data_IF_268370710850
#
_entry.id   IF_268370710850
#
_cell.length_a   1.000
_cell.length_b   1.000
_cell.length_c   1.000
_cell.angle_alpha   90.00
_cell.angle_beta   90.00
_cell.angle_gamma   90.00
#
_symmetry.space_group_name_H-M   'P 1'
#
loop_
_entity.id
_entity.type
_entity.pdbx_description
1 polymer ?
#
# COMPACT_ATOMS: atom_id res chain seq x y z
N UNK A 1 -6.78 -0.19 71.40
CA UNK A 1 -6.69 0.86 70.26
C UNK A 1 -5.98 0.83 69.51
N UNK A 2 -6.11 -0.58 68.29
CA UNK A 2 -5.56 -0.68 67.08
C UNK A 2 -5.80 -0.06 66.27
N UNK A 3 -5.15 0.44 65.47
CA UNK A 3 -5.33 1.57 64.40
C UNK A 3 -5.41 1.09 63.01
N UNK A 4 -5.80 0.43 62.43
CA UNK A 4 -5.37 0.18 60.70
C UNK A 4 -5.43 0.64 59.51
N UNK A 5 -4.15 1.52 59.25
CA UNK A 5 -3.79 2.03 57.90
C UNK A 5 -3.90 0.69 56.90
N UNK A 6 -5.12 1.54 56.14
CA UNK A 6 -5.32 0.79 54.68
C UNK A 6 -4.58 1.88 53.84
N UNK A 7 -3.17 1.34 53.27
CA UNK A 7 -2.48 2.04 52.15
C UNK A 7 -3.52 1.36 51.05
N UNK A 8 -4.38 2.08 50.25
CA UNK A 8 -4.78 2.54 48.53
C UNK A 8 -3.68 2.32 47.53
N UNK A 9 -3.15 1.39 47.21
CA UNK A 9 -2.63 1.36 45.98
C UNK A 9 -2.66 1.81 44.58
N UNK A 10 -2.42 2.75 44.52
CA UNK A 10 -2.86 3.38 43.28
C UNK A 10 -2.17 2.71 42.25
N UNK A 11 -2.78 2.11 41.42
CA UNK A 11 -2.37 1.45 39.95
C UNK A 11 -2.67 1.82 38.83
N UNK A 12 -1.58 3.22 38.85
CA UNK A 12 -1.59 3.59 36.66
C UNK A 12 -1.33 2.97 36.37
N UNK A 13 -2.82 2.44 35.71
CA UNK A 13 -3.15 1.48 34.31
C UNK A 13 -2.21 2.77 33.72
N UNK A 14 -0.85 2.86 32.90
CA UNK A 14 -0.61 3.47 31.65
C UNK A 14 -1.01 2.47 30.99
N UNK A 15 -1.87 3.20 29.56
CA UNK A 15 -2.32 2.44 28.77
C UNK A 15 -1.52 2.64 27.56
N UNK A 16 -0.79 1.83 27.43
CA UNK A 16 0.19 1.51 26.19
C UNK A 16 -0.66 1.95 24.90
N UNK A 17 -0.28 3.35 24.42
CA UNK A 17 -1.23 3.46 23.31
C UNK A 17 -0.45 2.64 21.97
N UNK A 18 -0.97 1.81 21.48
CA UNK A 18 -0.64 0.87 20.62
C UNK A 18 -0.86 2.38 19.17
N UNK A 19 0.75 2.51 18.63
CA UNK A 19 0.22 3.55 17.14
C UNK A 19 -0.18 3.00 16.21
N UNK A 20 -1.46 3.25 15.82
CA UNK A 20 -1.70 2.82 14.53
C UNK A 20 -0.92 2.24 13.32
N UNK A 21 -0.89 0.84 13.10
CA UNK A 21 -0.19 0.49 11.66
C UNK A 21 -0.35 1.88 10.94
N UNK A 22 0.22 2.25 9.69
CA UNK A 22 0.18 3.27 8.74
C UNK A 22 0.34 2.43 7.59
N UNK A 23 -0.11 2.89 6.67
CA UNK A 23 0.28 1.65 5.32
C UNK A 23 1.74 2.11 4.85
N UNK A 24 2.46 0.63 4.76
CA UNK A 24 3.73 0.71 4.43
C UNK A 24 3.90 0.60 3.16
N UNK A 25 3.39 0.95 2.15
CA UNK A 25 3.21 1.18 0.73
C UNK A 25 2.72 0.61 -0.24
N UNK A 26 3.51 0.86 -1.31
CA UNK A 26 2.71 -0.58 -2.97
C UNK A 26 2.94 -0.20 -3.64
N UNK A 27 2.50 -0.22 -5.04
CA UNK A 27 2.58 -0.34 -6.24
C UNK A 27 2.04 1.08 -6.39
N UNK A 28 2.81 2.07 -7.62
CA UNK A 28 1.59 3.35 -7.52
C UNK A 28 1.81 3.95 -9.17
N UNK A 29 2.90 3.09 -9.64
CA UNK A 29 3.01 3.26 -11.61
C UNK A 29 2.69 1.36 -12.18
N UNK A 30 1.79 1.15 -12.54
CA UNK A 30 0.87 1.52 -12.83
C UNK A 30 -0.21 1.56 -11.73
N UNK A 31 -1.16 2.95 -11.33
CA UNK A 31 -1.56 3.31 -10.44
C UNK A 31 -2.69 2.07 -9.96
N UNK A 32 -2.88 1.94 -9.10
CA UNK A 32 -3.76 0.55 -8.27
C UNK A 32 -4.92 1.10 -8.25
N UNK A 33 -5.78 -0.02 -7.64
CA UNK A 33 -6.96 0.10 -7.42
C UNK A 33 -7.25 0.90 -6.25
N UNK A 34 -6.60 0.37 -5.70
CA UNK A 34 -6.73 1.04 -4.20
C UNK A 34 -6.30 2.52 -3.99
N UNK A 35 -5.39 3.25 -5.37
CA UNK A 35 -5.83 4.84 -5.76
C UNK A 35 -6.80 4.93 -6.02
N UNK A 36 -7.22 4.22 -7.78
CA UNK A 36 -8.08 5.26 -7.98
C UNK A 36 -9.16 5.04 -8.10
N UNK A 37 -9.80 3.25 -7.42
CA UNK A 37 -11.14 3.17 -7.46
C UNK A 37 -11.62 3.37 -5.94
N UNK A 38 -10.17 3.07 -4.91
CA UNK A 38 -11.09 3.41 -3.74
C UNK A 38 -10.77 4.70 -3.20
N UNK A 39 -10.09 5.69 -4.12
CA UNK A 39 -9.41 6.46 -3.62
C UNK A 39 -8.75 6.62 -2.13
N UNK A 40 -8.01 5.81 -1.96
CA UNK A 40 -6.72 5.58 -1.01
C UNK A 40 -5.99 6.85 -1.15
N UNK A 41 -5.78 7.68 -0.34
CA UNK A 41 -4.39 8.96 -0.69
C UNK A 41 -3.32 7.95 -0.09
N UNK A 42 -2.31 8.36 -1.16
CA UNK A 42 -1.33 7.32 -1.37
C UNK A 42 0.36 7.86 0.36
N UNK A 43 -0.27 9.45 0.70
CA UNK A 43 0.65 9.71 1.23
C UNK A 43 -0.25 9.28 3.26
N UNK A 44 -1.13 8.61 3.04
CA UNK A 44 -1.99 8.25 4.65
C UNK A 44 -2.41 7.32 4.85
N UNK A 45 -3.43 6.32 3.35
CA UNK A 45 -4.04 5.55 4.20
C UNK A 45 -3.76 4.39 2.41
N UNK A 46 -2.39 4.42 1.80
CA UNK A 46 -1.88 3.78 0.83
C UNK A 46 -1.39 2.53 1.24
N UNK A 47 -1.38 1.22 1.09
CA UNK A 47 -0.24 0.02 1.11
C UNK A 47 -0.28 -1.04 2.94
N UNK A 48 -1.53 -1.03 2.98
CA UNK A 48 -2.10 -2.03 3.84
C UNK A 48 -1.76 -3.40 4.00
N UNK A 49 -0.92 -4.10 4.89
CA UNK A 49 -1.07 -5.97 4.20
C UNK A 49 -2.41 -6.30 4.20
N UNK A 50 -2.55 -7.58 3.65
CA UNK A 50 -3.65 -8.12 2.86
C UNK A 50 -4.13 -8.30 4.37
N UNK A 51 -4.06 -8.60 5.57
CA UNK A 51 -4.32 -9.18 6.58
C UNK A 51 -5.15 -7.88 7.01
N UNK A 52 -5.10 -6.32 6.84
CA UNK A 52 -5.74 -5.53 7.52
C UNK A 52 -6.44 -4.52 6.39
N UNK A 53 -6.64 -5.19 5.34
CA UNK A 53 -6.71 -4.61 3.95
C UNK A 53 -8.53 -4.51 3.74
N UNK A 54 -9.34 -4.09 3.98
CA UNK A 54 -11.04 -3.92 3.62
C UNK A 54 -10.85 -5.00 2.13
N UNK A 55 -11.42 -6.13 2.26
CA UNK A 55 -11.47 -6.78 0.58
C UNK A 55 -10.62 -7.66 0.64
N UNK A 56 -9.17 -8.49 1.48
CA UNK A 56 -8.62 -8.35 1.88
C UNK A 56 -7.60 -8.76 0.43
N UNK A 57 -7.76 -9.68 -0.53
CA UNK A 57 -6.78 -9.67 -2.14
C UNK A 57 -7.53 -8.54 -3.09
N UNK A 58 -6.34 -7.96 -3.01
CA UNK A 58 -6.69 -6.69 -4.62
C UNK A 58 -7.20 -7.10 -5.34
N UNK A 59 -7.54 -8.24 -5.93
CA UNK A 59 -8.35 -9.18 -7.24
C UNK A 59 -9.57 -8.94 -6.99
N UNK A 60 -10.51 -8.73 -5.34
CA UNK A 60 -11.42 -8.74 -5.27
C UNK A 60 -12.37 -7.25 -5.14
N UNK A 61 -11.17 -6.08 -5.09
CA UNK A 61 -11.41 -4.92 -5.21
C UNK A 61 -12.39 -4.44 -6.45
N UNK A 62 -13.00 -3.11 -6.42
CA UNK A 62 -13.81 -2.51 -7.92
C UNK A 62 -12.36 -2.50 -8.86
N UNK A 63 -12.95 -2.96 -10.13
CA UNK A 63 -11.83 -3.09 -11.45
C UNK A 63 -12.14 -1.66 -11.55
N UNK A 64 -10.70 -1.27 -12.51
CA UNK A 64 -11.11 0.18 -13.00
C UNK A 64 -11.27 0.15 -14.35
N UNK A 65 -12.32 0.86 -14.67
CA UNK A 65 -12.68 1.35 -16.08
C UNK A 65 -11.89 1.75 -16.79
N UNK A 66 -11.23 2.57 -16.26
CA UNK A 66 -10.24 3.24 -17.27
C UNK A 66 -8.82 3.33 -16.97
N UNK A 67 -8.76 2.10 -17.94
CA UNK A 67 -7.23 0.53 -17.88
C UNK A 67 -6.09 1.83 -18.42
N UNK A 68 -5.04 1.67 -17.98
CA UNK A 68 -3.84 1.66 -18.12
C UNK A 68 -2.71 0.96 -19.04
N UNK A 69 -1.90 1.76 -20.22
CA UNK A 69 -1.53 0.35 -21.03
C UNK A 69 -0.25 0.04 -20.72
N UNK A 70 0.34 -1.14 -20.44
CA UNK A 70 1.61 -1.24 -20.63
C UNK A 70 2.24 -1.89 -21.98
N UNK A 71 3.00 -1.48 -22.35
CA UNK A 71 3.67 -2.65 -23.34
C UNK A 71 4.24 -3.57 -23.71
N UNK A 72 4.40 -4.29 -24.58
CA UNK A 72 4.92 -5.55 -24.89
C UNK A 72 6.23 -5.50 -24.71
N UNK A 73 6.93 -6.15 -24.08
CA UNK A 73 8.49 -6.25 -23.76
C UNK A 73 8.94 -6.00 -22.62
N UNK A 74 10.29 -5.25 -22.36
CA UNK A 74 10.19 -4.67 -21.11
C UNK A 74 9.34 -3.14 -20.99
N UNK A 75 9.05 -3.25 -19.39
CA UNK A 75 8.41 -1.97 -18.77
C UNK A 75 9.09 -2.01 -17.61
N UNK A 76 8.53 -0.75 -16.75
CA UNK A 76 8.83 -0.64 -15.40
C UNK A 76 7.59 -0.29 -14.62
N UNK A 77 7.22 -0.75 -13.44
CA UNK A 77 6.63 -0.36 -12.67
C UNK A 77 7.53 0.70 -11.59
N UNK A 78 6.75 1.51 -10.78
CA UNK A 78 7.03 2.32 -9.56
C UNK A 78 6.40 1.99 -8.64
N UNK A 79 6.77 1.82 -7.38
CA UNK A 79 6.19 1.26 -6.07
C UNK A 79 6.96 2.54 -5.00
N UNK A 80 6.16 2.38 -4.14
CA UNK A 80 6.45 3.48 -2.59
C UNK A 80 6.08 3.24 -1.53
N UNK A 81 7.13 3.29 -0.44
CA UNK A 81 7.25 2.69 1.32
C UNK A 81 6.64 4.12 1.22
N UNK A 82 5.15 4.58 1.58
CA UNK A 82 4.68 6.26 1.83
C UNK A 82 5.44 6.58 3.30
N UNK A 83 5.57 5.69 4.50
CA UNK A 83 5.60 6.15 5.67
C UNK A 83 7.28 6.11 5.76
N UNK A 84 7.98 5.97 4.87
CA UNK A 84 9.98 5.43 5.11
C UNK A 84 9.94 4.30 5.62
N UNK A 85 9.07 3.40 6.10
CA UNK A 85 8.81 2.09 7.06
C UNK A 85 9.11 1.37 5.08
N UNK A 86 10.35 1.52 4.51
CA UNK A 86 10.50 0.09 3.64
C UNK A 86 10.74 -1.41 4.50
N UNK A 87 9.51 -2.50 4.64
CA UNK A 87 9.78 -3.37 4.68
C UNK A 87 10.93 -4.31 3.88
N UNK A 88 11.82 -5.14 4.48
CA UNK A 88 13.01 -6.21 3.58
C UNK A 88 12.15 -7.42 3.48
N UNK A 89 12.02 -7.38 2.20
CA UNK A 89 11.66 -9.20 1.48
C UNK A 89 11.32 -8.64 -0.11
N UNK A 90 10.58 -10.04 -0.57
CA UNK A 90 10.83 -10.27 -1.61
C UNK A 90 9.45 -9.98 -2.62
N UNK A 91 9.40 -9.81 -3.93
CA UNK A 91 8.22 -9.49 -4.47
C UNK A 91 7.67 -9.88 -6.04
N UNK A 92 6.79 -10.21 -6.49
CA UNK A 92 6.60 -10.74 -7.43
C UNK A 92 5.63 -9.81 -8.21
N UNK A 93 5.43 -10.10 -9.35
CA UNK A 93 4.56 -9.26 -10.74
C UNK A 93 3.80 -10.07 -11.22
N UNK A 94 2.40 -10.17 -11.57
CA UNK A 94 1.92 -11.09 -12.48
C UNK A 94 0.54 -10.36 -13.05
N UNK A 95 0.98 -11.10 -14.37
CA UNK A 95 -0.29 -10.89 -15.17
C UNK A 95 -1.30 -11.82 -14.90
N UNK A 96 -2.89 -11.48 -14.65
CA UNK A 96 -3.56 -11.89 -14.35
C UNK A 96 -4.58 -11.99 -15.37
N UNK A 97 -5.50 -12.86 -15.50
CA UNK A 97 -7.07 -13.06 -15.95
C UNK A 97 -7.94 -12.50 -14.72
N UNK A 98 -8.63 -11.41 -15.26
CA UNK A 98 -10.07 -10.66 -14.46
C UNK A 98 -10.89 -11.59 -14.23
N UNK A 99 -11.44 -12.89 -15.11
CA UNK A 99 -12.08 -13.99 -15.33
C UNK A 99 -12.08 -14.51 -14.06
N UNK A 100 -10.41 -15.26 -14.52
CA UNK A 100 -9.99 -16.55 -14.05
C UNK A 100 -8.86 -16.14 -13.11
N UNK A 101 -8.94 -15.82 -12.26
CA UNK A 101 -7.72 -15.23 -10.82
C UNK A 101 -6.75 -16.36 -10.60
N UNK A 102 -6.85 -17.57 -11.04
CA UNK A 102 -6.06 -18.82 -10.67
C UNK A 102 -5.08 -18.79 -12.02
N UNK A 103 -5.46 -18.32 -13.34
CA UNK A 103 -4.80 -17.71 -14.77
C UNK A 103 -3.98 -16.98 -14.71
N UNK A 104 -3.04 -16.93 -13.99
CA UNK A 104 -1.66 -16.17 -14.04
C UNK A 104 -0.08 -16.22 -14.98
N UNK A 105 0.48 -14.84 -15.31
CA UNK A 105 2.21 -15.51 -15.50
C UNK A 105 2.92 -14.21 -14.55
N UNK A 106 4.08 -14.96 -14.46
CA UNK A 106 4.69 -13.84 -13.44
C UNK A 106 5.33 -13.61 -14.69
N UNK A 107 5.76 -12.13 -14.71
CA UNK A 107 6.66 -10.70 -15.54
C UNK A 107 7.44 -10.59 -14.87
N UNK A 108 7.78 -10.57 -13.39
CA UNK A 108 8.85 -9.71 -13.21
C UNK A 108 9.15 -10.36 -11.58
N UNK A 109 10.18 -10.65 -11.06
CA UNK A 109 10.76 -10.33 -9.75
C UNK A 109 11.81 -9.72 -9.02
N UNK A 110 11.53 -9.33 -7.84
CA UNK A 110 13.07 -8.68 -7.20
C UNK A 110 12.92 -9.45 -5.56
N UNK A 111 14.17 -9.73 -5.49
CA UNK A 111 14.61 -10.52 -3.92
C UNK A 111 14.36 -9.06 -2.98
N UNK A 112 14.03 -7.67 -3.44
CA UNK A 112 13.77 -7.09 -2.65
C UNK A 112 13.68 -5.75 -3.44
N UNK A 113 12.53 -5.68 -3.47
CA UNK A 113 12.02 -4.76 -4.27
C UNK A 113 11.67 -2.80 -3.59
N UNK A 114 11.39 -3.24 -2.79
CA UNK A 114 11.38 -1.15 -1.51
C UNK A 114 12.64 -1.03 -1.73
N UNK A 115 13.90 -1.74 -1.98
CA UNK A 115 15.04 -0.95 -1.63
C UNK A 115 15.90 -1.06 -3.22
N UNK A 116 15.11 -1.42 -4.21
CA UNK A 116 15.27 -1.08 -5.56
C UNK A 116 15.92 0.25 -5.76
N UNK A 117 16.14 1.27 -5.38
CA UNK A 117 16.05 2.85 -5.51
C UNK A 117 17.28 3.40 -4.51
N UNK A 118 17.09 2.40 -3.36
CA UNK A 118 17.51 3.04 -1.89
C UNK A 118 18.11 1.83 -1.14
N UNK A 119 19.49 1.86 -1.24
CA UNK A 119 19.75 0.41 -0.52
C UNK A 119 19.72 0.58 0.81
N UNK A 120 19.44 1.50 1.80
CA UNK A 120 19.60 1.56 3.49
C UNK A 120 18.03 1.29 3.56
N UNK A 121 17.89 0.72 5.08
CA UNK A 121 16.84 0.67 5.75
C UNK A 121 16.44 2.01 5.87
N UNK A 122 14.85 2.11 5.75
CA UNK A 122 14.44 3.58 6.04
C UNK A 122 13.66 3.14 7.53
N UNK A 123 13.14 4.35 8.23
CA UNK A 123 12.97 4.39 9.32
C UNK A 123 11.00 5.17 9.20
N UNK A 124 10.24 4.34 10.16
CA UNK A 124 8.77 4.86 10.26
C UNK A 124 9.12 6.57 10.79
N UNK A 125 8.15 7.02 10.14
CA UNK A 125 8.38 8.59 9.67
C UNK A 125 9.19 9.33 9.12
N UNK A 126 10.24 8.68 8.46
CA UNK A 126 11.15 9.39 6.97
C UNK A 126 10.16 9.62 5.97
N UNK A 127 10.87 10.43 5.05
CA UNK A 127 10.09 10.49 4.12
C UNK A 127 10.15 9.46 3.10
N UNK A 128 9.02 9.24 2.07
CA UNK A 128 8.33 8.64 1.35
C UNK A 128 9.51 7.71 0.47
N UNK A 129 9.72 6.84 0.44
CA UNK A 129 10.98 6.18 -0.35
C UNK A 129 10.80 5.71 -1.49
N UNK A 130 10.82 5.57 -2.72
CA UNK A 130 10.75 5.45 -4.17
C UNK A 130 11.28 4.26 -4.19
N UNK A 131 10.64 3.42 -4.88
CA UNK A 131 11.30 1.99 -5.74
C UNK A 131 10.57 1.59 -6.99
N UNK A 132 11.20 1.14 -7.45
CA UNK A 132 11.50 0.51 -9.23
C UNK A 132 11.71 -0.78 -9.49
N UNK A 133 10.88 -1.57 -10.72
CA UNK A 133 11.40 -2.75 -10.87
C UNK A 133 11.14 -2.92 -12.30
N UNK A 134 11.59 -3.80 -13.27
CA UNK A 134 11.81 -3.79 -14.41
C UNK A 134 10.60 -5.20 -14.61
N UNK A 135 9.68 -4.79 -15.24
CA UNK A 135 8.91 -6.18 -15.38
C UNK A 135 8.65 -6.73 -17.28
N UNK A 136 8.79 -7.76 -17.39
CA UNK A 136 8.69 -8.56 -19.05
C UNK A 136 7.24 -8.68 -19.77
N UNK A 137 6.77 -8.09 -20.96
CA UNK A 137 5.57 -8.16 -21.10
C UNK A 137 5.46 -9.29 -21.85
N UNK A 138 4.80 -10.51 -22.30
CA UNK A 138 4.77 -11.18 -23.53
C UNK A 138 4.16 -10.91 -24.24
N UNK A 139 4.73 -10.58 -25.38
CA UNK A 139 3.89 -10.98 -26.77
C UNK A 139 2.41 -12.05 -27.07
N UNK A 140 2.65 -13.44 -26.62
CA UNK A 140 2.06 -14.33 -26.53
C UNK A 140 2.35 -14.94 -25.26
N UNK A 141 0.89 -16.06 -25.15
CA UNK A 141 0.52 -16.87 -24.04
C UNK A 141 0.36 -16.38 -22.96
N UNK A 142 -0.72 -14.69 -22.78
CA UNK A 142 -0.85 -14.31 -22.17
C UNK A 142 -2.08 -14.98 -21.12
N UNK A 143 -2.53 -14.61 -20.14
CA UNK A 143 -3.45 -15.33 -19.00
C UNK A 143 -5.00 -14.51 -19.43
N UNK A 144 -4.43 -13.29 -20.18
CA UNK A 144 -5.70 -12.31 -19.93
C UNK A 144 -5.80 -11.92 -21.90
N UNK A 145 -7.00 -10.99 -21.85
CA UNK A 145 -7.64 -10.91 -23.07
C UNK A 145 -6.11 -9.26 -23.22
N UNK A 146 -5.54 -8.68 -24.28
CA UNK A 146 -4.98 -7.54 -24.34
C UNK A 146 -6.13 -6.54 -24.11
N UNK A 147 -6.85 -6.30 -24.23
CA UNK A 147 -7.93 -5.29 -23.90
C UNK A 147 -7.97 -5.17 -22.52
N UNK A 148 -7.88 -6.26 -21.78
CA UNK A 148 -8.00 -5.84 -20.21
C UNK A 148 -7.61 -7.51 -19.75
N UNK A 149 -6.31 -6.76 -18.76
CA UNK A 149 -5.40 -8.04 -17.63
C UNK A 149 -5.73 -7.25 -16.44
N UNK A 150 -5.33 -7.69 -15.62
CA UNK A 150 -4.64 -7.48 -13.92
C UNK A 150 -3.16 -7.75 -13.52
N UNK A 151 -2.56 -6.70 -13.60
CA UNK A 151 -1.27 -6.40 -13.04
C UNK A 151 -1.48 -6.50 -12.12
N UNK A 152 -1.00 -7.76 -11.22
CA UNK A 152 -0.87 -7.65 -9.48
C UNK A 152 0.83 -7.75 -8.89
N UNK A 153 0.87 -6.70 -8.50
CA UNK A 153 2.04 -7.05 -7.08
C UNK A 153 2.04 -7.32 -5.89
N UNK A 154 2.42 -8.39 -5.94
CA UNK A 154 2.96 -9.28 -4.80
C UNK A 154 4.34 -9.23 -3.64
N UNK A 155 4.08 -8.60 -2.52
CA UNK A 155 5.24 -8.12 -1.87
C UNK A 155 5.07 -8.76 -0.53
N UNK A 156 5.97 -9.86 0.04
CA UNK A 156 6.22 -10.18 1.64
C UNK A 156 7.47 -9.46 2.41
N UNK A 157 7.14 -9.15 3.39
CA UNK A 157 7.84 -8.38 4.41
C UNK A 157 8.41 -9.28 5.30
N UNK A 158 9.81 -10.14 5.00
CA UNK A 158 10.33 -11.50 5.65
C UNK A 158 11.21 -10.93 6.75
N UNK A 159 11.30 -10.07 7.14
CA UNK A 159 12.02 -9.18 8.57
C UNK A 159 11.22 -9.31 9.40
N UNK A 160 9.78 -9.51 9.83
CA UNK A 160 8.84 -9.67 10.65
C UNK A 160 7.93 -10.71 11.16
N UNK A 161 7.88 -11.10 12.27
CA UNK A 161 7.33 -12.74 12.41
C UNK A 161 6.15 -12.45 13.14
N UNK A 162 4.82 -12.98 12.59
CA UNK A 162 4.82 -13.42 11.23
C UNK A 162 4.63 -12.52 10.10
N UNK A 163 5.37 -12.70 8.64
CA UNK A 163 5.48 -12.32 7.54
C UNK A 163 4.50 -10.95 7.23
N UNK A 164 4.60 -9.99 7.06
CA UNK A 164 3.24 -9.62 6.67
C UNK A 164 2.96 -9.62 4.74
N UNK A 165 2.37 -9.64 4.35
CA UNK A 165 1.86 -9.47 2.98
C UNK A 165 1.21 -8.70 2.59
N UNK A 166 1.54 -8.15 1.32
CA UNK A 166 1.12 -6.77 0.67
C UNK A 166 0.63 -7.67 -1.03
N UNK A 167 -0.33 -7.40 -1.00
CA UNK A 167 -0.61 -6.94 -2.94
C UNK A 167 -1.11 -5.51 -3.30
N UNK A 168 -1.21 -4.89 -4.42
CA UNK A 168 -1.94 -4.38 -5.54
C UNK A 168 -2.29 -4.44 -6.90
N UNK A 169 -3.41 -4.17 -6.95
CA UNK A 169 -3.56 -4.34 -8.20
C UNK A 169 -4.05 -3.59 -9.34
N UNK A 170 -3.72 -3.37 -10.91
CA UNK A 170 -4.07 -2.23 -11.41
C UNK A 170 -4.82 -3.21 -12.96
N UNK A 171 -5.72 -2.81 -13.31
CA UNK A 171 -6.39 -2.84 -14.36
C UNK A 171 -5.67 -2.31 -15.25
N UNK A 172 -5.31 -3.05 -16.41
CA UNK A 172 -4.20 -2.80 -17.62
C UNK A 172 -4.84 -3.21 -18.76
N UNK A 173 -4.51 -2.27 -19.84
CA UNK A 173 -4.54 -2.63 -21.32
C UNK A 173 -3.22 -3.04 -21.73
N UNK A 174 -2.95 -4.08 -22.71
CA UNK A 174 -1.76 -4.98 -23.04
C UNK A 174 -1.90 -4.34 -24.61
N UNK A 175 -0.36 -3.65 -24.98
CA UNK A 175 -0.50 -3.55 -26.34
C UNK A 175 0.83 -2.23 -27.18
N UNK A 176 0.91 -2.06 -27.71
CA UNK A 176 1.87 -0.84 -28.54
C UNK A 176 3.37 -1.40 -28.10
N UNK A 177 4.00 -1.16 -29.34
CA UNK A 177 5.41 -1.75 -29.79
C UNK A 177 6.06 -0.94 -28.32
N UNK A 178 6.70 -1.48 -27.66
CA UNK A 178 7.69 -0.60 -27.11
C UNK A 178 8.68 0.13 -28.15
N UNK A 179 8.60 0.80 -28.55
CA UNK A 179 9.23 2.02 -29.09
C UNK A 179 10.24 2.09 -28.70
N UNK A 180 11.39 0.85 -28.22
CA UNK A 180 12.57 1.34 -27.54
C UNK A 180 13.07 2.65 -27.44
N UNK A 181 12.88 3.71 -26.77
CA UNK A 181 13.59 4.69 -26.38
C UNK A 181 14.59 4.47 -26.25
N UNK A 182 15.33 4.70 -27.11
CA UNK A 182 17.12 4.42 -27.13
C UNK A 182 17.40 5.49 -25.62
N UNK A 183 17.38 5.04 -24.78
CA UNK A 183 18.07 5.35 -23.41
C UNK A 183 19.19 6.27 -24.14
N UNK A 184 19.25 7.27 -24.39
CA UNK A 184 20.41 8.39 -24.53
C UNK A 184 21.66 8.10 -23.36
N UNK A 185 22.51 7.29 -23.67
CA UNK A 185 23.64 7.39 -22.96
C UNK A 185 24.00 8.39 -22.43
N UNK A 186 23.50 9.00 -21.20
CA UNK A 186 24.09 9.87 -20.13
C UNK A 186 25.32 8.99 -19.84
N UNK A 187 26.15 9.48 -20.32
CA UNK A 187 27.53 9.22 -19.99
C UNK A 187 28.19 10.54 -18.86
N UNK A 188 27.83 9.99 -17.77
CA UNK A 188 28.16 10.93 -17.09
C UNK A 188 29.94 11.19 -16.79
N UNK A 189 30.34 11.81 -17.22
CA UNK A 189 32.08 11.73 -16.42
C UNK A 189 31.84 12.19 -15.29
N UNK A 190 33.07 11.74 -14.57
CA UNK A 190 33.59 11.65 -13.38
C UNK A 190 33.86 13.28 -12.79
N UNK A 191 33.08 14.11 -11.94
CA UNK A 191 33.76 15.40 -11.58
C UNK A 191 33.50 15.26 -10.09
N UNK A 192 35.06 16.11 -10.21
CA UNK A 192 35.31 16.04 -8.64
C UNK A 192 34.60 16.69 -7.73
N UNK A 193 34.06 16.34 -6.81
CA UNK A 193 33.06 16.96 -5.61
C UNK A 193 34.26 18.02 -4.97
N UNK A 194 33.69 19.17 -5.20
CA UNK A 194 33.95 20.45 -4.16
C UNK A 194 32.68 20.65 -3.63
N UNK A 195 32.56 21.19 -2.35
CA UNK A 195 31.22 20.86 -1.24
C UNK A 195 30.75 22.14 -1.44
N UNK A 196 29.89 22.92 -1.56
CA UNK A 196 28.90 23.57 -1.37
C UNK A 196 27.59 23.75 -0.68
N UNK A 197 27.19 24.17 0.05
CA UNK A 197 25.57 23.63 0.24
C UNK A 197 24.77 24.62 -0.02
N UNK A 198 23.89 23.75 -1.04
CA UNK A 198 22.76 24.59 -1.44
C UNK A 198 21.70 25.10 -0.68
N UNK A 199 21.41 25.42 0.01
CA UNK A 199 19.98 26.49 0.66
C UNK A 199 19.31 26.05 0.00
N UNK A 200 18.01 25.31 -0.54
CA UNK A 200 16.78 25.13 -1.17
C UNK A 200 15.93 25.65 -0.15
N UNK A 201 15.55 27.14 -0.42
CA UNK A 201 14.06 27.29 0.17
C UNK A 201 12.84 26.63 -0.39
N UNK A 202 12.71 25.84 0.45
CA UNK A 202 11.35 25.34 0.34
C UNK A 202 9.84 25.59 0.06
N UNK A 203 9.22 25.72 -0.75
CA UNK A 203 7.63 26.79 -0.57
C UNK A 203 6.92 25.22 0.09
N UNK A 204 6.50 25.92 1.43
CA UNK A 204 5.66 24.68 2.61
C UNK A 204 4.53 24.12 1.65
N UNK A 205 4.56 23.05 1.28
CA UNK A 205 3.49 21.91 1.14
C UNK A 205 2.34 22.40 2.48
N UNK A 206 1.48 22.71 1.18
CA UNK A 206 0.15 23.05 1.96
C UNK A 206 -0.17 21.40 2.58
N UNK A 207 0.36 21.85 3.64
CA UNK A 207 -0.92 19.93 4.63
C UNK A 207 -2.53 20.16 4.29
N UNK A 208 -2.83 19.11 3.81
CA UNK A 208 -3.79 18.68 3.40
C UNK A 208 -4.35 18.17 5.22
N UNK A 209 -4.98 18.90 5.81
CA UNK A 209 -5.51 18.53 7.12
C UNK A 209 -5.86 16.50 7.01
N UNK A 210 -5.24 15.91 7.31
CA UNK A 210 -5.56 14.73 7.49
C UNK A 210 -7.00 14.39 7.82
N UNK A 211 -7.62 13.71 7.19
CA UNK A 211 -9.42 12.69 7.47
C UNK A 211 -9.21 13.54 8.85
N UNK A 212 -10.52 14.21 9.98
CA UNK A 212 -10.64 14.51 11.12
C UNK A 212 -11.19 12.78 11.44
N UNK A 213 -10.08 12.03 12.78
CA UNK A 213 -10.83 11.09 12.63
C UNK A 213 -11.64 11.65 13.70
N UNK A 214 -13.19 11.08 13.65
CA UNK A 214 -14.22 11.04 15.06
C UNK A 214 -14.14 10.56 15.92
N UNK A 215 -14.28 10.76 17.38
CA UNK A 215 -13.61 10.30 18.24
C UNK A 215 -14.83 9.11 18.52
N UNK A 216 -13.99 7.43 18.24
CA UNK A 216 -14.49 6.58 17.91
C UNK A 216 -15.53 6.67 19.39
N UNK A 217 -16.63 6.01 19.25
CA UNK A 217 -18.02 5.68 20.11
C UNK A 217 -17.12 4.65 21.32
N UNK A 218 -17.32 5.31 22.71
CA UNK A 218 -16.73 5.17 23.96
C UNK A 218 -17.07 3.30 24.14
N UNK A 219 -18.06 2.91 23.44
CA UNK A 219 -18.82 1.33 23.58
C UNK A 219 -18.72 0.24 21.91
N UNK A 220 -18.42 -0.95 22.46
CA UNK A 220 -17.74 -1.80 21.83
C UNK A 220 -19.09 -2.09 20.98
N UNK A 221 -19.52 -1.73 19.81
CA UNK A 221 -20.98 -2.20 19.03
C UNK A 221 -20.86 -2.86 17.64
N UNK A 222 -21.48 -3.28 17.30
CA UNK A 222 -21.88 -3.65 15.35
C UNK A 222 -21.49 -2.39 14.36
N UNK A 223 -20.86 -2.55 13.82
CA UNK A 223 -20.11 -2.06 13.12
C UNK A 223 -20.27 -2.74 11.62
N UNK A 224 -20.75 -1.64 10.39
CA UNK A 224 -21.00 -2.29 8.99
C UNK A 224 -20.17 -0.82 8.29
N UNK A 225 -19.63 -1.40 6.96
CA UNK A 225 -19.51 -0.57 5.69
C UNK A 225 -20.69 0.19 5.08
N UNK A 226 -20.10 1.52 4.75
CA UNK A 226 -20.69 2.50 4.58
C UNK A 226 -20.69 2.24 2.95
N UNK A 227 -21.44 2.44 2.09
CA UNK A 227 -21.21 2.62 0.53
C UNK A 227 -20.89 1.44 -0.13
N UNK A 228 -20.66 0.22 0.70
CA UNK A 228 -20.37 -1.18 -0.12
C UNK A 228 -21.36 -2.18 -0.79
N UNK A 229 -21.06 -2.51 -2.15
CA UNK A 229 -22.19 -3.21 -2.77
C UNK A 229 -21.83 -4.49 -1.77
N UNK A 230 -22.98 -5.43 -2.07
CA UNK A 230 -23.32 -6.87 -1.49
C UNK A 230 -22.33 -7.33 -1.76
N UNK A 231 -21.29 -7.89 -2.98
CA UNK A 231 -20.20 -8.57 -3.23
C UNK A 231 -19.12 -8.58 -1.86
N UNK A 232 -18.45 -7.39 -1.37
CA UNK A 232 -17.77 -6.71 -0.36
C UNK A 232 -18.61 -6.62 0.88
N UNK A 233 -19.42 -6.74 0.88
CA UNK A 233 -19.68 -6.15 2.42
C UNK A 233 -19.70 -6.60 3.57
N UNK A 234 -19.78 -8.15 3.04
CA UNK A 234 -19.11 -8.97 4.32
C UNK A 234 -18.40 -8.75 5.01
N UNK A 235 -17.31 -8.46 3.96
CA UNK A 235 -15.70 -8.43 4.37
C UNK A 235 -15.36 -7.00 5.32
N UNK A 236 -16.27 -6.27 4.21
CA UNK A 236 -16.10 -4.92 4.95
C UNK A 236 -16.66 -4.14 6.33
N UNK A 237 -17.78 -5.58 6.65
CA UNK A 237 -18.67 -5.28 7.51
C UNK A 237 -17.77 -5.83 9.04
N UNK A 238 -16.97 -7.13 8.83
CA UNK A 238 -15.86 -7.81 9.61
C UNK A 238 -14.93 -6.42 9.78
N UNK A 239 -14.37 -5.95 8.65
CA UNK A 239 -13.18 -4.45 9.08
C UNK A 239 -13.68 -4.06 9.60
N UNK A 240 -14.80 -3.50 9.57
CA UNK A 240 -15.71 -2.43 10.20
C UNK A 240 -15.48 -2.84 11.77
N UNK A 241 -16.32 -3.98 12.02
CA UNK A 241 -16.12 -4.48 13.03
C UNK A 241 -15.04 -4.39 14.46
N UNK A 242 -13.72 -5.21 13.57
CA UNK A 242 -12.73 -5.22 14.08
C UNK A 242 -12.10 -4.04 14.57
N UNK A 243 -12.11 -2.76 13.46
CA UNK A 243 -11.39 -1.54 13.76
C UNK A 243 -11.88 -0.96 14.59
N UNK A 244 -12.89 -0.44 14.22
CA UNK A 244 -13.62 0.30 15.08
C UNK A 244 -14.12 -0.03 16.59
N UNK A 245 -14.15 -1.58 16.74
CA UNK A 245 -13.94 -2.28 18.48
C UNK A 245 -12.36 -2.28 18.87
N UNK A 246 -11.55 -1.71 18.01
CA UNK A 246 -9.98 -2.00 18.22
C UNK A 246 -9.71 -0.99 19.55
N UNK A 247 -8.86 -0.90 20.49
CA UNK A 247 -8.30 -0.50 21.01
C UNK A 247 -6.73 0.35 20.51
N UNK A 248 -6.53 1.57 20.23
CA UNK A 248 -7.37 2.26 20.21
C UNK A 248 -8.29 2.18 18.84
N UNK A 249 -9.63 2.60 18.65
CA UNK A 249 -10.34 2.35 17.55
C UNK A 249 -10.39 2.97 16.64
N UNK A 250 -10.14 2.60 15.21
CA UNK A 250 -10.00 3.28 14.18
C UNK A 250 -10.94 2.73 13.28
N UNK A 251 -12.18 4.31 13.61
CA UNK A 251 -13.29 3.98 12.80
C UNK A 251 -13.45 5.59 11.97
N UNK A 252 -13.21 5.15 10.55
CA UNK A 252 -13.40 6.62 9.55
C UNK A 252 -15.29 6.66 8.85
N UNK A 253 -15.47 7.67 9.01
CA UNK A 253 -16.99 8.02 9.23
C UNK A 253 -17.73 7.45 7.47
N UNK A 254 -16.27 8.02 6.80
CA UNK A 254 -16.99 7.36 5.24
C UNK A 254 -16.74 6.26 5.01
N UNK A 255 -16.33 5.35 6.22
CA UNK A 255 -16.06 3.96 5.78
C UNK A 255 -17.07 2.92 6.86
N UNK A 256 -17.13 3.47 7.52
CA UNK A 256 -17.78 2.58 8.92
C UNK A 256 -18.90 2.99 9.52
N UNK A 257 -20.12 2.57 10.32
CA UNK A 257 -21.14 3.23 10.63
C UNK A 257 -21.37 1.81 11.71
N UNK A 258 -22.07 2.72 12.61
CA UNK A 258 -23.12 1.79 13.69
C UNK A 258 -23.92 1.32 13.05
N UNK A 259 -24.04 -0.54 13.10
CA UNK A 259 -25.30 -1.10 12.67
C UNK A 259 -26.76 -0.91 13.45
#
# INVERSE_FOLDING_TARGET
MFSTQSRLALLVLSAYYAPVALGHGGMVKPESREIRTMELNIDSSFGWPIAMRPGGDCLNNTPDTNLQMIPYGESKIEMRANDGANHIGPCTVYLVDPENVSNKVQVGSLDDCMRSLHPEAGNKGDPPIPAEMSITVPQSGLPCSPEHCVLEFYWEATHLDPHELFNNCADVTLGGSSSASTAANESSSAATLTDVPAITTQTPATQTTAPKTTAAPTESGTYVSVGTDGSMKAGMDEWCNQNCNNDPPYCPDTTCAAA
#
